data_IF_147875732209
#
_entry.id   IF_147875732209
#
_cell.length_a   1.000
_cell.length_b   1.000
_cell.length_c   1.000
_cell.angle_alpha   90.00
_cell.angle_beta   90.00
_cell.angle_gamma   90.00
#
_symmetry.space_group_name_H-M   'P 1'
#
loop_
_entity.id
_entity.type
_entity.pdbx_description
1 polymer ?
#
# COMPACT_ATOMS: atom_id res chain seq x y z
N UNK A 1 -14.52 6.92 27.08
CA UNK A 1 -13.73 6.73 27.44
C UNK A 1 -12.48 6.35 25.91
N UNK A 2 -12.16 7.61 25.55
CA UNK A 2 -11.60 7.70 24.38
C UNK A 2 -10.11 6.67 23.61
N UNK A 3 -10.59 5.79 23.50
CA UNK A 3 -9.11 4.86 22.77
C UNK A 3 -8.50 5.52 22.16
N UNK A 4 -7.50 6.76 22.62
CA UNK A 4 -6.32 6.96 22.22
C UNK A 4 -5.33 5.64 21.64
N UNK A 5 -5.05 5.74 20.38
CA UNK A 5 -4.40 4.66 19.72
C UNK A 5 -2.74 5.11 19.91
N UNK A 6 -2.02 4.64 21.08
CA UNK A 6 -0.74 5.08 21.26
C UNK A 6 0.26 5.35 20.02
N UNK A 7 0.92 6.47 19.97
CA UNK A 7 2.23 6.75 19.65
C UNK A 7 3.18 6.24 18.49
N UNK A 8 2.25 5.90 17.04
CA UNK A 8 2.12 5.06 16.22
C UNK A 8 1.66 5.82 14.88
N UNK A 9 2.23 5.43 13.56
CA UNK A 9 1.85 5.88 12.42
C UNK A 9 0.86 5.29 12.05
N UNK A 10 -0.67 5.74 11.61
CA UNK A 10 -1.47 4.86 10.91
C UNK A 10 -0.83 3.49 10.13
N UNK A 11 -2.48 2.13 10.25
CA UNK A 11 -1.76 1.30 9.23
C UNK A 11 -2.03 1.53 7.94
N UNK A 12 -0.72 0.48 7.66
CA UNK A 12 -0.76 1.11 6.11
C UNK A 12 -1.68 0.17 5.42
N UNK A 13 -2.54 1.37 4.31
CA UNK A 13 -3.82 0.56 3.36
C UNK A 13 -3.26 0.53 1.57
N UNK A 14 -3.78 -0.13 1.21
CA UNK A 14 -3.99 -0.35 -0.17
C UNK A 14 -4.72 -0.57 -0.59
N UNK A 15 -4.82 0.43 -1.45
CA UNK A 15 -6.54 0.29 -2.62
C UNK A 15 -6.02 -0.55 -3.66
N UNK A 16 -6.80 -1.64 -3.93
CA UNK A 16 -6.67 -2.07 -5.64
C UNK A 16 -7.61 -1.40 -6.22
N UNK A 17 -7.38 -0.50 -7.23
CA UNK A 17 -8.38 0.05 -8.29
C UNK A 17 -8.16 -0.61 -9.60
N UNK A 18 -7.53 -1.91 -9.54
CA UNK A 18 -7.56 -2.37 -10.64
C UNK A 18 -8.69 -3.21 -10.80
N UNK A 19 -8.81 -4.06 -12.04
CA UNK A 19 -10.27 -5.13 -12.52
C UNK A 19 -9.42 -6.27 -12.35
N UNK A 20 -8.09 -5.89 -11.13
CA UNK A 20 -7.71 -7.73 -11.42
C UNK A 20 -7.14 -8.13 -10.04
N UNK A 21 -6.79 -8.98 -9.27
CA UNK A 21 -6.48 -9.00 -8.14
C UNK A 21 -4.89 -8.89 -7.69
N UNK A 22 -4.57 -8.63 -6.57
CA UNK A 22 -3.09 -8.17 -6.61
C UNK A 22 -2.28 -8.45 -5.45
N UNK A 23 -1.14 -8.57 -5.52
CA UNK A 23 -0.42 -9.44 -4.18
C UNK A 23 0.81 -8.59 -4.20
N UNK A 24 1.27 -8.47 -3.10
CA UNK A 24 3.05 -7.49 -3.05
C UNK A 24 3.22 -8.18 -1.22
N UNK A 25 4.81 -6.66 -1.23
CA UNK A 25 5.00 -6.55 -0.61
C UNK A 25 5.05 -5.21 0.60
N UNK A 26 4.81 -5.04 1.51
CA UNK A 26 4.96 -3.69 2.06
C UNK A 26 6.23 -3.82 2.68
N UNK A 27 7.21 -3.17 2.69
CA UNK A 27 8.97 -3.06 2.72
C UNK A 27 9.08 -1.77 4.07
N UNK A 28 9.19 -1.85 5.44
CA UNK A 28 9.60 -1.25 6.26
C UNK A 28 11.42 -0.99 6.74
N UNK A 29 11.26 0.60 6.67
CA UNK A 29 12.89 0.96 7.15
C UNK A 29 13.58 0.39 8.33
N UNK A 30 13.50 -0.31 9.00
CA UNK A 30 14.26 -0.72 10.57
C UNK A 30 14.01 -2.44 10.41
N UNK A 31 15.76 -2.60 10.40
CA UNK A 31 15.00 -4.42 11.22
C UNK A 31 14.48 -4.65 12.17
N UNK A 32 13.92 -4.01 12.96
CA UNK A 32 12.96 -4.33 13.93
C UNK A 32 11.35 -4.19 13.66
N UNK A 33 11.23 -4.05 12.32
CA UNK A 33 9.84 -3.77 11.72
C UNK A 33 9.72 -5.38 10.67
N UNK A 34 8.97 -5.86 11.15
CA UNK A 34 8.81 -6.88 10.01
C UNK A 34 7.93 -6.48 8.77
N UNK A 35 8.48 -6.66 7.50
CA UNK A 35 7.87 -5.99 6.54
C UNK A 35 6.19 -7.00 6.32
N UNK A 36 5.47 -6.50 5.92
CA UNK A 36 4.15 -6.97 5.23
C UNK A 36 3.78 -7.92 4.03
N UNK A 37 3.32 -9.14 4.02
CA UNK A 37 2.78 -9.22 2.73
C UNK A 37 1.34 -9.70 2.41
N UNK A 38 1.24 -9.43 1.67
CA UNK A 38 -0.43 -8.93 1.08
C UNK A 38 -1.14 -9.17 -0.26
N UNK A 39 -2.35 -9.68 -0.02
CA UNK A 39 -3.31 -10.10 -0.89
C UNK A 39 -4.26 -9.40 -0.94
N UNK A 40 -4.99 -8.51 -2.00
CA UNK A 40 -6.16 -7.40 -1.86
C UNK A 40 -6.68 -7.78 -3.52
N UNK A 41 -8.05 -8.34 -3.13
CA UNK A 41 -8.71 -8.36 -4.24
C UNK A 41 -9.10 -7.36 -5.51
N UNK A 42 -9.58 -7.30 -6.25
CA UNK A 42 -10.60 -6.05 -7.19
C UNK A 42 -11.15 -5.26 -6.10
N UNK A 43 -10.84 -3.65 -6.81
CA UNK A 43 -11.12 -2.84 -6.26
C UNK A 43 -11.79 -3.61 -4.25
N UNK A 44 -10.84 -3.58 -3.65
CA UNK A 44 -10.96 -3.82 -2.28
C UNK A 44 -9.61 -3.13 -1.58
N UNK A 45 -9.80 -2.59 -0.61
CA UNK A 45 -8.71 -2.22 0.58
C UNK A 45 -7.76 -3.08 1.28
N UNK A 46 -7.05 -3.66 1.08
CA UNK A 46 -6.00 -4.31 2.25
C UNK A 46 -5.62 -3.20 3.41
N UNK A 47 -5.90 -3.75 4.36
CA UNK A 47 -5.12 -3.12 5.79
C UNK A 47 -4.19 -3.96 6.88
N UNK A 48 -2.98 -3.16 6.58
CA UNK A 48 -1.97 -4.01 8.10
C UNK A 48 -2.72 -4.22 9.09
N UNK A 49 -2.06 -4.95 10.12
CA UNK A 49 -2.82 -5.27 11.26
C UNK A 49 -2.53 -4.08 12.12
N UNK A 50 -1.07 -3.51 11.90
CA UNK A 50 0.17 -2.42 12.65
C UNK A 50 1.07 -2.36 11.97
N UNK A 51 1.77 -0.98 12.25
CA UNK A 51 2.62 -0.80 11.71
C UNK A 51 3.64 0.09 12.75
N UNK A 52 3.23 0.45 13.71
CA UNK A 52 3.71 1.03 15.00
C UNK A 52 4.29 2.10 14.38
N UNK A 53 5.89 2.31 15.03
CA UNK A 53 6.58 3.73 14.25
C UNK A 53 7.40 3.73 13.38
N UNK A 54 6.98 2.27 12.25
CA UNK A 54 7.85 2.03 11.31
C UNK A 54 7.26 3.00 10.13
N UNK A 55 9.27 3.58 9.42
CA UNK A 55 8.70 4.20 8.10
C UNK A 55 8.40 3.40 6.86
N UNK A 56 7.75 3.75 5.93
CA UNK A 56 7.42 2.67 5.08
C UNK A 56 8.54 3.00 3.67
N UNK A 57 9.35 2.07 3.55
CA UNK A 57 10.32 2.73 2.98
C UNK A 57 9.64 1.91 0.80
N UNK A 58 9.50 1.08 0.55
CA UNK A 58 8.89 0.16 -0.20
C UNK A 58 7.71 -0.38 -0.47
N UNK A 59 6.57 -0.64 -1.54
CA UNK A 59 5.57 -1.37 -1.60
C UNK A 59 5.69 -2.07 -3.02
N UNK A 60 5.71 -3.25 -2.77
CA UNK A 60 5.51 -4.14 -4.21
C UNK A 60 4.09 -4.61 -4.53
N UNK A 61 4.08 -4.67 -6.00
CA UNK A 61 2.75 -5.26 -6.22
C UNK A 61 3.11 -6.03 -7.63
N UNK A 62 2.35 -7.02 -7.55
CA UNK A 62 2.20 -8.24 -8.70
C UNK A 62 0.14 -7.96 -9.16
N UNK A 63 0.21 -8.17 -9.64
CA UNK A 63 -1.65 -7.68 -10.45
C UNK A 63 -1.59 -9.34 -11.40
N UNK A 64 -2.23 -9.61 -10.98
CA UNK A 64 -2.83 -10.93 -11.55
C UNK A 64 -4.13 -11.05 -12.59
N UNK A 65 -3.67 -10.80 -14.01
CA UNK A 65 -4.01 -10.57 -14.97
C UNK A 65 -4.52 -12.02 -15.94
N UNK A 66 -5.69 -11.89 -16.49
CA UNK A 66 -5.72 -13.03 -17.57
C UNK A 66 -4.10 -13.66 -18.54
N UNK A 67 -3.55 -12.60 -19.22
CA UNK A 67 -2.30 -12.79 -19.71
C UNK A 67 -1.34 -13.11 -18.87
N UNK A 68 -1.24 -13.18 -17.28
CA UNK A 68 -0.29 -13.52 -16.61
C UNK A 68 0.07 -12.60 -15.15
N UNK A 69 0.96 -13.06 -14.86
CA UNK A 69 0.97 -12.20 -13.41
C UNK A 69 2.08 -10.76 -13.98
N UNK A 70 1.76 -9.79 -13.64
CA UNK A 70 2.39 -8.52 -14.23
C UNK A 70 3.12 -7.63 -13.15
N UNK A 71 4.21 -7.54 -13.01
CA UNK A 71 4.74 -6.73 -11.82
C UNK A 71 4.43 -5.34 -12.31
N UNK A 72 4.04 -4.84 -11.22
CA UNK A 72 4.01 -3.31 -11.18
C UNK A 72 4.85 -2.05 -10.41
N UNK A 73 5.05 -1.07 -10.81
CA UNK A 73 5.98 -0.17 -10.85
C UNK A 73 6.12 -0.09 -9.16
N UNK A 74 6.86 -0.46 -8.64
CA UNK A 74 6.87 -0.24 -6.79
C UNK A 74 6.85 1.26 -6.38
N UNK A 75 6.17 1.39 -5.21
CA UNK A 75 6.23 2.62 -4.72
C UNK A 75 7.48 2.56 -3.66
N UNK A 76 8.91 3.86 -3.63
CA UNK A 76 9.99 3.73 -3.49
C UNK A 76 10.27 5.28 -2.73
N UNK A 77 10.60 4.85 -1.60
CA UNK A 77 10.93 6.45 -0.76
C UNK A 77 12.14 5.87 0.66
N UNK A 78 12.63 7.07 0.77
CA UNK A 78 13.79 6.64 1.92
C UNK A 78 12.82 6.40 3.34
N UNK A 79 11.87 6.40 3.33
CA UNK A 79 10.90 6.01 4.38
C UNK A 79 9.88 7.26 4.94
N UNK A 80 8.79 6.81 4.47
CA UNK A 80 7.39 7.74 4.65
C UNK A 80 6.44 7.39 5.96
N UNK A 81 5.99 8.46 6.37
CA UNK A 81 4.78 8.75 7.58
C UNK A 81 3.56 8.61 6.97
N UNK A 82 3.60 8.03 5.37
CA UNK A 82 2.12 7.95 4.72
C UNK A 82 1.59 6.82 5.02
N UNK A 83 0.06 6.71 5.23
CA UNK A 83 -0.21 5.15 5.39
C UNK A 83 -1.28 4.55 4.36
N UNK A 84 -1.52 5.51 3.24
CA UNK A 84 -2.84 5.55 2.31
C UNK A 84 -1.92 5.25 0.79
N UNK A 85 -2.28 4.39 -0.05
CA UNK A 85 -1.35 3.62 -1.48
C UNK A 85 -2.75 2.79 -1.88
N UNK A 86 -2.17 3.37 -3.63
CA UNK A 86 -3.06 2.88 -4.38
C UNK A 86 -2.38 1.77 -5.34
N UNK A 87 -2.89 1.16 -5.89
CA UNK A 87 -2.59 -0.05 -7.17
C UNK A 87 -3.59 0.36 -8.06
N UNK A 88 -2.56 1.38 -9.35
CA UNK A 88 -3.23 2.01 -9.78
C UNK A 88 -2.86 1.51 -11.46
N UNK A 89 -3.67 1.38 -12.73
CA UNK A 89 -3.74 1.02 -13.70
C UNK A 89 -3.09 2.42 -14.58
N UNK A 90 -2.05 2.31 -15.38
CA UNK A 90 -1.56 3.51 -16.13
C UNK A 90 -1.16 3.16 -17.31
N UNK A 91 -1.28 2.05 -17.99
CA UNK A 91 -1.55 2.02 -19.57
C UNK A 91 -1.93 0.32 -19.48
N UNK A 92 -1.89 -0.39 -20.92
CA UNK A 92 -2.41 -1.44 -21.10
C UNK A 92 -1.05 -2.07 -20.42
N UNK A 93 -1.47 -3.42 -19.61
CA UNK A 93 -0.47 -4.28 -18.87
C UNK A 93 0.46 -3.53 -18.26
N UNK A 94 0.01 -1.89 -17.65
CA UNK A 94 1.17 -0.94 -16.91
C UNK A 94 0.40 -0.96 -15.68
N UNK A 95 0.96 -1.47 -14.63
CA UNK A 95 0.56 -0.67 -13.20
C UNK A 95 1.28 -0.24 -12.32
N UNK A 96 1.36 0.55 -11.47
CA UNK A 96 1.98 1.37 -10.50
C UNK A 96 1.46 1.02 -9.34
N UNK A 97 2.23 1.12 -8.18
CA UNK A 97 1.99 1.64 -6.58
C UNK A 97 1.74 3.11 -6.48
N UNK A 98 1.13 3.61 -5.78
CA UNK A 98 1.19 5.46 -6.11
C UNK A 98 0.47 5.72 -4.29
N UNK A 99 0.99 6.90 -3.76
CA UNK A 99 0.15 7.11 -2.44
C UNK A 99 -0.72 7.98 -2.97
N UNK A 100 -1.85 7.56 -1.70
CA UNK A 100 -3.02 8.55 -2.10
C UNK A 100 -3.27 9.63 -1.12
N UNK A 101 -3.28 11.31 -2.04
CA UNK A 101 -3.76 12.35 -1.58
C UNK A 101 -4.84 12.63 -1.32
N UNK A 102 -5.43 12.30 -0.16
CA UNK A 102 -6.27 13.74 0.20
C UNK A 102 -6.94 14.23 0.54
N UNK A 103 -7.30 15.70 -0.97
CA UNK A 103 -7.43 16.26 -1.04
C UNK A 103 -8.90 16.56 -0.26
N UNK A 104 -8.54 16.70 1.16
CA UNK A 104 -9.71 17.80 1.85
C UNK A 104 -9.76 18.90 1.30
N UNK A 105 -10.72 19.33 0.48
CA UNK A 105 -11.21 20.67 0.46
C UNK A 105 -11.80 21.45 1.33
N UNK A 106 -10.59 21.92 2.29
CA UNK A 106 -10.58 22.58 3.22
C UNK A 106 -12.47 23.50 2.79
N UNK A 107 -13.64 22.87 3.26
CA UNK A 107 -14.85 23.79 3.42
C UNK A 107 -14.83 24.80 4.43
#
# INVERSE_FOLDING_TARGET
MGNRKAGGYDPVQIFNSTSFNAFGKVEYASILCSDDNYSVQRDETWKASSRGVCLVTRITATVRTPSGNIQAEPYTSSGTSYSQFAIIQVGVNKFQVTRVVSNKRRK
#
